data_IF_209337337276
#
_entry.id   IF_209337337276
#
_cell.length_a   1.000
_cell.length_b   1.000
_cell.length_c   1.000
_cell.angle_alpha   90.00
_cell.angle_beta   90.00
_cell.angle_gamma   90.00
#
_symmetry.space_group_name_H-M   'P 1'
#
loop_
_entity.id
_entity.type
_entity.pdbx_description
1 polymer ?
#
# COMPACT_ATOMS: atom_id res chain seq x y z
N UNK A 1 -5.00 -20.55 -9.09
CA UNK A 1 -5.58 -19.13 -8.94
C UNK A 1 -4.91 -17.95 -7.74
N UNK A 2 -4.25 -16.55 -7.92
CA UNK A 2 -3.92 -16.02 -7.19
C UNK A 2 -4.85 -15.51 -6.42
N UNK A 3 -4.96 -15.47 -5.11
CA UNK A 3 -6.01 -14.93 -4.32
C UNK A 3 -5.60 -13.20 -4.65
N UNK A 4 -6.80 -12.64 -4.62
CA UNK A 4 -7.11 -11.19 -4.64
C UNK A 4 -6.81 -10.25 -3.00
N UNK A 5 -6.38 -9.40 -3.26
CA UNK A 5 -5.80 -8.85 -1.50
C UNK A 5 -6.02 -6.93 -1.24
N UNK A 6 -6.87 -6.75 -0.25
CA UNK A 6 -6.52 -5.47 -0.21
C UNK A 6 -6.21 -5.15 1.12
N UNK A 7 -4.94 -4.32 1.29
CA UNK A 7 -4.25 -4.26 2.10
C UNK A 7 -4.49 -2.93 3.13
N UNK A 8 -4.55 -3.27 4.63
CA UNK A 8 -5.05 -2.29 5.47
C UNK A 8 -3.40 -2.38 5.82
N UNK A 9 -2.77 -0.99 6.33
CA UNK A 9 -1.73 -0.87 6.66
C UNK A 9 -1.73 0.89 7.00
N UNK A 10 -0.65 0.73 8.14
CA UNK A 10 0.25 2.57 8.51
C UNK A 10 1.45 2.17 7.78
N UNK A 11 1.70 2.16 6.67
CA UNK A 11 3.19 1.94 6.12
C UNK A 11 4.13 2.52 6.45
N UNK A 12 5.28 1.91 7.30
CA UNK A 12 6.28 1.62 7.84
C UNK A 12 7.26 0.93 6.57
N UNK A 13 8.50 0.49 7.45
CA UNK A 13 9.37 0.14 6.39
C UNK A 13 8.99 -1.34 5.91
N UNK A 14 8.51 -2.22 6.88
CA UNK A 14 7.94 -3.60 6.76
C UNK A 14 6.87 -3.93 5.89
N UNK A 15 6.04 -2.67 6.06
CA UNK A 15 4.79 -2.67 5.50
C UNK A 15 5.08 -2.28 3.55
N UNK A 16 6.07 -1.54 3.23
CA UNK A 16 6.73 -1.22 2.23
C UNK A 16 7.07 -2.30 1.16
N UNK A 17 8.05 -3.10 2.35
CA UNK A 17 7.84 -4.45 1.65
C UNK A 17 7.18 -5.25 1.14
N UNK A 18 6.21 -5.47 2.34
CA UNK A 18 4.45 -6.35 1.58
C UNK A 18 3.88 -5.43 0.40
N UNK A 19 4.06 -4.13 0.45
CA UNK A 19 3.34 -3.52 -0.95
C UNK A 19 4.15 -3.89 -2.06
N UNK A 20 5.18 -4.05 -1.39
CA UNK A 20 5.88 -4.07 -2.67
C UNK A 20 6.08 -5.79 -3.25
N UNK A 21 5.93 -6.46 -2.43
CA UNK A 21 5.85 -8.03 -2.70
C UNK A 21 4.53 -8.25 -3.46
N UNK A 22 3.36 -7.67 -2.95
CA UNK A 22 1.88 -8.12 -3.28
C UNK A 22 2.05 -7.19 -4.88
N UNK A 23 2.56 -6.28 -4.85
CA UNK A 23 1.79 -5.50 -6.09
C UNK A 23 2.72 -6.56 -7.25
N UNK A 24 4.25 -7.15 -6.66
CA UNK A 24 4.76 -7.82 -8.17
C UNK A 24 4.07 -8.94 -8.37
N UNK A 25 2.94 -9.71 -7.23
CA UNK A 25 2.35 -10.54 -7.84
C UNK A 25 1.19 -10.15 -8.39
N UNK A 26 0.86 -9.00 -8.99
CA UNK A 26 -0.19 -8.86 -9.51
C UNK A 26 -1.61 -8.84 -8.33
N UNK A 27 -1.55 -8.91 -6.90
CA UNK A 27 -2.72 -9.94 -6.36
C UNK A 27 -3.29 -8.84 -5.50
N UNK A 28 -2.22 -7.54 -5.59
CA UNK A 28 -2.64 -6.40 -4.64
C UNK A 28 -3.94 -5.43 -5.32
N UNK A 29 -4.88 -4.99 -4.62
CA UNK A 29 -6.24 -4.66 -5.43
C UNK A 29 -6.46 -3.25 -5.49
N UNK A 30 -6.23 -2.68 -3.83
CA UNK A 30 -6.04 -1.44 -3.27
C UNK A 30 -5.64 -1.92 -1.80
N UNK A 31 -5.14 -0.61 -1.40
CA UNK A 31 -4.86 -0.09 -0.29
C UNK A 31 -5.63 0.70 0.97
N UNK A 32 -6.02 0.53 2.07
CA UNK A 32 -6.47 1.32 3.20
C UNK A 32 -5.78 1.56 3.97
N UNK A 33 -4.90 3.07 3.85
CA UNK A 33 -4.73 3.30 5.21
C UNK A 33 -4.34 3.90 6.31
N UNK A 34 -4.75 3.43 7.94
CA UNK A 34 -4.97 3.60 8.83
C UNK A 34 -3.68 4.16 9.37
N UNK A 35 -4.06 5.25 10.37
CA UNK A 35 -3.22 5.77 11.18
C UNK A 35 -2.79 4.65 12.36
N UNK A 36 -1.55 4.72 12.99
CA UNK A 36 -0.44 3.69 13.93
C UNK A 36 0.36 5.03 14.18
N UNK A 37 1.52 4.13 13.86
CA UNK A 37 2.90 4.77 13.76
C UNK A 37 3.14 6.46 13.70
N UNK A 38 2.85 6.77 12.73
CA UNK A 38 2.77 7.65 11.94
C UNK A 38 1.40 8.92 11.80
N UNK A 39 0.89 9.96 10.94
CA UNK A 39 -0.46 10.35 10.50
C UNK A 39 -0.93 10.29 9.71
N UNK A 40 -2.20 9.73 9.74
CA UNK A 40 -3.18 9.43 8.48
C UNK A 40 -2.43 10.04 7.10
N UNK A 41 -1.85 11.88 6.97
CA UNK A 41 -0.89 12.25 6.16
C UNK A 41 0.42 11.43 5.52
N UNK A 42 0.94 11.52 6.52
CA UNK A 42 2.32 10.59 5.93
C UNK A 42 2.19 9.32 5.69
N UNK A 43 1.31 8.50 6.42
CA UNK A 43 1.24 6.86 6.05
C UNK A 43 0.39 6.76 4.67
N UNK A 44 -0.34 7.64 4.06
CA UNK A 44 -1.03 7.88 3.10
C UNK A 44 0.07 8.04 1.78
N UNK A 45 0.59 9.68 2.23
CA UNK A 45 1.78 9.62 1.11
C UNK A 45 2.70 8.36 1.07
N UNK A 46 3.21 7.87 2.06
CA UNK A 46 4.17 6.96 2.15
C UNK A 46 3.79 5.47 1.09
N UNK A 47 1.94 5.17 1.31
CA UNK A 47 1.70 4.27 -0.01
C UNK A 47 1.83 4.84 -1.48
N UNK A 48 1.35 6.15 -1.62
CA UNK A 48 1.45 6.87 -3.03
C UNK A 48 2.97 6.59 -3.50
N UNK A 49 4.09 7.16 -2.43
CA UNK A 49 5.42 7.10 -3.20
C UNK A 49 6.03 5.68 -3.08
N UNK A 50 5.50 4.92 -2.27
CA UNK A 50 5.53 3.37 -2.83
C UNK A 50 5.34 2.92 -4.25
N UNK A 51 3.74 3.40 -4.40
CA UNK A 51 3.58 2.77 -5.42
C UNK A 51 3.94 3.75 -6.63
N UNK A 52 4.34 4.82 -6.75
CA UNK A 52 4.86 5.50 -7.47
C UNK A 52 6.03 5.57 -8.18
N UNK A 53 7.41 4.78 -7.13
CA UNK A 53 7.94 4.26 -7.31
C UNK A 53 8.18 2.67 -8.26
N UNK A 54 7.10 2.01 -7.65
CA UNK A 54 7.00 0.92 -8.70
C UNK A 54 5.97 1.28 -9.81
N UNK A 55 5.61 1.87 -10.45
CA UNK A 55 5.49 2.48 -11.48
C UNK A 55 3.62 1.43 -11.38
N UNK A 56 2.98 1.77 -10.40
CA UNK A 56 1.82 0.90 -10.17
C UNK A 56 0.63 1.94 -9.31
N UNK A 57 0.63 2.92 -9.91
CA UNK A 57 -0.09 4.19 -9.57
C UNK A 57 -2.08 3.60 -10.08
N UNK A 58 -1.92 2.59 -10.82
CA UNK A 58 -3.62 1.84 -11.34
C UNK A 58 -4.14 1.91 -9.43
N UNK A 59 -3.45 0.89 -8.77
CA UNK A 59 -3.75 0.62 -7.10
C UNK A 59 -4.22 1.44 -6.55
N UNK A 60 -5.76 1.76 -6.14
CA UNK A 60 -5.99 2.64 -5.49
C UNK A 60 -5.68 2.71 -3.99
N UNK A 61 -5.45 4.32 -3.55
CA UNK A 61 -5.24 4.08 -2.06
C UNK A 61 -6.77 5.02 -1.32
N UNK A 62 -6.92 4.12 -0.29
CA UNK A 62 -7.91 4.84 0.52
C UNK A 62 -7.48 5.12 2.13
N UNK A 63 -8.22 6.23 1.77
CA UNK A 63 -7.97 7.10 3.33
C UNK A 63 -8.57 7.07 4.36
N UNK A 64 -8.04 5.86 5.38
CA UNK A 64 -9.39 6.16 6.61
C UNK A 64 -8.55 6.53 7.97
#
# INVERSE_FOLDING_TARGET
MTAKIILSTDPGIDDAMAIIFLSKLNTLEAIWTTMGNNTIENVTNNATKILELMNKTEIPIIRG
#
